data_IF_527475455574
#
_entry.id   IF_527475455574
#
_cell.length_a   1.000
_cell.length_b   1.000
_cell.length_c   1.000
_cell.angle_alpha   90.00
_cell.angle_beta   90.00
_cell.angle_gamma   90.00
#
_symmetry.space_group_name_H-M   'P 1'
#
loop_
_entity.id
_entity.type
_entity.pdbx_description
1 polymer ?
#
# COMPACT_ATOMS: atom_id res chain seq x y z
N UNK A 1 -24.27 -2.44 5.02
CA UNK A 1 -23.43 -1.46 4.58
C UNK A 1 -22.01 -2.10 5.29
N UNK A 2 -20.97 -2.45 4.26
CA UNK A 2 -19.78 -2.56 4.46
C UNK A 2 -19.17 -1.55 5.23
N UNK A 3 -18.52 -1.67 5.90
CA UNK A 3 -17.59 -0.80 6.78
C UNK A 3 -16.55 -0.44 5.47
N UNK A 4 -16.05 0.28 4.91
CA UNK A 4 -14.85 0.55 4.13
C UNK A 4 -14.07 0.71 4.75
N UNK A 5 -13.21 -0.56 5.21
CA UNK A 5 -12.39 -0.99 5.78
C UNK A 5 -10.96 0.62 5.72
N UNK A 6 -11.12 1.47 4.90
CA UNK A 6 -10.16 2.12 4.39
C UNK A 6 -10.39 3.31 4.34
N UNK A 7 -10.86 3.94 5.69
CA UNK A 7 -10.71 5.52 6.00
C UNK A 7 -9.10 5.15 6.68
N UNK A 8 -7.87 4.66 6.47
CA UNK A 8 -6.67 5.38 6.61
C UNK A 8 -6.23 6.83 6.47
N UNK A 9 -6.02 7.41 7.50
CA UNK A 9 -5.75 8.74 7.94
C UNK A 9 -3.82 8.18 7.53
N UNK A 10 -3.30 9.58 6.36
CA UNK A 10 -2.36 9.76 6.35
C UNK A 10 -1.13 9.62 6.96
N UNK A 11 -1.89 10.82 8.75
CA UNK A 11 -0.94 10.50 9.73
C UNK A 11 -0.61 9.07 9.44
N UNK A 12 -1.62 8.05 9.88
CA UNK A 12 -1.37 6.75 10.54
C UNK A 12 -0.47 5.81 9.18
N UNK A 13 -0.93 6.09 8.24
CA UNK A 13 0.37 5.59 7.13
C UNK A 13 1.76 6.10 7.56
N UNK A 14 1.92 7.32 7.88
CA UNK A 14 3.55 7.89 7.98
C UNK A 14 3.31 7.55 9.42
N UNK A 15 3.26 7.23 10.84
CA UNK A 15 3.54 6.44 11.65
C UNK A 15 3.55 4.88 12.14
N UNK A 16 3.57 4.38 10.92
CA UNK A 16 3.93 2.97 11.10
C UNK A 16 4.54 2.51 9.57
N UNK A 17 4.85 3.44 8.90
CA UNK A 17 5.43 3.33 7.36
C UNK A 17 6.99 4.30 7.09
N UNK A 18 6.85 5.16 7.81
CA UNK A 18 7.92 6.23 7.30
C UNK A 18 7.12 7.08 6.03
N UNK A 19 6.30 6.69 5.58
CA UNK A 19 6.01 7.66 3.94
C UNK A 19 4.53 8.20 3.95
N UNK A 20 4.24 9.05 3.39
CA UNK A 20 3.02 9.56 3.29
C UNK A 20 2.60 8.24 2.43
N UNK A 21 1.12 8.40 2.08
CA UNK A 21 -0.27 7.88 1.13
C UNK A 21 0.50 7.77 -0.25
N UNK A 22 0.82 8.87 -0.60
CA UNK A 22 1.49 9.92 -1.72
C UNK A 22 2.03 8.93 -2.31
N UNK A 23 3.70 9.20 -1.29
CA UNK A 23 4.80 8.71 -1.67
C UNK A 23 4.71 7.27 -2.18
N UNK A 24 3.96 6.64 -1.50
CA UNK A 24 3.96 4.84 -1.49
C UNK A 24 2.68 4.69 -2.72
N UNK A 25 2.03 5.70 -3.20
CA UNK A 25 1.11 5.14 -4.38
C UNK A 25 2.37 5.70 -5.32
N UNK A 26 3.42 6.30 -5.43
CA UNK A 26 4.44 6.03 -6.37
C UNK A 26 5.64 5.47 -6.66
N UNK A 27 5.77 4.69 -5.55
CA UNK A 27 6.65 3.62 -4.83
C UNK A 27 5.57 2.52 -5.78
N UNK A 28 4.59 1.88 -5.69
CA UNK A 28 3.70 1.11 -6.16
C UNK A 28 3.63 1.35 -7.16
N UNK A 29 3.52 2.37 -8.15
CA UNK A 29 3.84 2.53 -9.26
C UNK A 29 5.13 2.15 -10.33
N UNK A 30 6.14 2.88 -9.83
CA UNK A 30 7.40 2.54 -9.99
C UNK A 30 7.59 0.93 -9.94
N UNK A 31 6.98 0.45 -8.82
CA UNK A 31 7.42 -1.17 -8.76
C UNK A 31 6.55 -1.58 -9.67
N UNK A 32 5.48 -1.22 -10.43
CA UNK A 32 4.60 -1.80 -11.57
C UNK A 32 3.80 -3.40 -10.57
N UNK A 33 3.39 -2.48 -9.43
CA UNK A 33 2.55 -3.53 -8.41
C UNK A 33 1.22 -4.36 -8.97
N UNK A 34 0.33 -3.33 -9.94
CA UNK A 34 -0.30 -3.70 -11.13
C UNK A 34 -0.03 -4.72 -11.73
N UNK A 35 1.12 -5.46 -12.09
CA UNK A 35 1.42 -6.01 -13.15
C UNK A 35 1.79 -7.57 -11.86
N UNK A 36 1.96 -7.48 -10.64
CA UNK A 36 2.42 -8.49 -10.07
C UNK A 36 1.37 -9.00 -9.07
N UNK A 37 2.19 -10.15 -8.57
CA UNK A 37 0.89 -10.78 -7.48
C UNK A 37 0.88 -10.07 -6.10
N UNK A 38 -0.17 -9.56 -5.80
CA UNK A 38 -0.38 -8.87 -4.72
C UNK A 38 0.53 -9.18 -3.16
N UNK A 39 0.77 -10.69 -3.44
CA UNK A 39 1.52 -10.73 -2.42
C UNK A 39 3.16 -10.82 -2.48
N UNK A 40 3.34 -11.00 -3.95
CA UNK A 40 4.82 -10.54 -4.05
C UNK A 40 5.19 -9.02 -3.99
N UNK A 41 4.10 -7.92 -4.01
CA UNK A 41 4.12 -6.78 -3.64
C UNK A 41 4.23 -5.98 -2.42
N UNK A 42 3.76 -7.05 -1.76
CA UNK A 42 3.45 -6.70 0.09
C UNK A 42 4.90 -7.47 0.28
N UNK A 43 5.73 -8.71 -0.02
CA UNK A 43 6.57 -9.25 0.28
C UNK A 43 8.12 -8.06 0.02
N UNK A 44 7.65 -7.60 -0.98
CA UNK A 44 8.59 -6.10 -1.37
C UNK A 44 8.54 -5.15 -0.80
N UNK A 45 7.45 -4.99 -0.11
CA UNK A 45 7.15 -4.02 0.70
C UNK A 45 7.77 -4.21 2.64
N UNK A 46 7.36 -5.28 2.56
CA UNK A 46 8.31 -5.60 3.97
C UNK A 46 9.81 -5.82 4.04
N UNK A 47 10.48 -6.15 2.69
CA UNK A 47 11.95 -6.21 2.79
C UNK A 47 12.64 -5.55 2.18
N UNK A 48 11.95 -4.38 1.06
CA UNK A 48 13.07 -3.14 0.98
C UNK A 48 12.90 -2.03 1.84
N UNK A 49 11.51 -2.25 2.41
CA UNK A 49 11.24 -0.48 3.20
C UNK A 49 10.51 -0.68 4.77
N UNK A 50 10.45 -2.30 4.84
CA UNK A 50 10.00 -2.86 6.83
C UNK A 50 8.88 -2.25 6.99
N UNK A 51 8.18 -2.32 5.80
CA UNK A 51 6.64 -1.81 5.87
C UNK A 51 5.87 -3.40 6.40
N UNK A 52 5.35 -2.93 7.94
CA UNK A 52 5.08 -3.95 8.78
C UNK A 52 3.17 -4.34 7.41
N UNK A 53 3.35 -5.83 7.88
CA UNK A 53 2.45 -7.03 6.91
C UNK A 53 0.96 -6.24 6.48
N UNK A 54 0.44 -5.80 7.56
CA UNK A 54 -0.46 -5.31 7.73
C UNK A 54 -1.09 -4.10 6.45
N UNK A 55 0.06 -3.31 6.63
CA UNK A 55 -0.03 -1.81 5.93
C UNK A 55 0.50 -2.17 4.39
N UNK A 56 1.37 -3.20 4.35
CA UNK A 56 1.75 -3.21 2.95
C UNK A 56 0.67 -3.78 2.04
N UNK A 57 -0.23 -4.86 2.65
CA UNK A 57 -1.61 -4.83 2.34
C UNK A 57 -2.66 -4.07 1.92
N UNK A 58 -2.48 -2.88 2.82
CA UNK A 58 -3.25 -1.94 2.67
C UNK A 58 -2.88 -1.01 1.84
N UNK A 59 -1.74 -0.69 2.05
CA UNK A 59 -1.30 -0.14 0.49
C UNK A 59 -1.28 -0.70 -0.97
N UNK A 60 -0.94 -1.90 -0.76
CA UNK A 60 -1.52 -2.67 -2.00
C UNK A 60 -2.87 -2.72 -2.55
N UNK A 61 -3.56 -2.59 -1.73
CA UNK A 61 -5.35 -3.07 -2.24
C UNK A 61 -5.82 -1.46 -2.30
N UNK A 62 -4.65 -0.53 -1.89
CA UNK A 62 -5.36 1.06 -2.35
C UNK A 62 -4.93 1.47 -3.21
N UNK A 63 -3.59 1.48 -3.45
CA UNK A 63 -3.10 1.53 -5.36
C UNK A 63 -4.30 0.52 -6.55
N UNK A 64 -4.25 -0.16 -6.08
CA UNK A 64 -4.96 -1.83 -7.35
C UNK A 64 -6.38 -0.85 -7.60
N UNK A 65 -7.45 -0.50 -6.43
CA UNK A 65 -8.47 0.12 -6.67
C UNK A 65 -8.68 1.23 -6.68
N UNK A 66 -7.45 2.57 -6.53
CA UNK A 66 -7.25 3.32 -7.75
C UNK A 66 -7.35 3.58 -8.76
N UNK A 67 -6.26 2.34 -9.80
CA UNK A 67 -5.82 1.86 -11.08
C UNK A 67 -7.45 1.54 -11.54
N UNK A 68 -8.32 0.38 -10.68
CA UNK A 68 -9.56 0.09 -11.65
C UNK A 68 -10.10 1.26 -11.24
N UNK A 69 -10.03 2.35 -10.90
CA UNK A 69 -11.43 3.27 -10.80
C UNK A 69 -11.17 4.23 -11.88
#
# INVERSE_FOLDING_TARGET
>A
MKQDYWNVEDQQVIEKTGKPIAEWIVILHESKAEEQKSNDVVAYLQQQYDVPRYWARTLTTLYLKQKES
#
